data_IF_522718781539
#
_entry.id   IF_522718781539
#
_cell.length_a   1.000
_cell.length_b   1.000
_cell.length_c   1.000
_cell.angle_alpha   90.00
_cell.angle_beta   90.00
_cell.angle_gamma   90.00
#
_symmetry.space_group_name_H-M   'P 1'
#
loop_
_entity.id
_entity.type
_entity.pdbx_description
1 polymer ?
#
# COMPACT_ATOMS: atom_id res chain seq x y z
N UNK A 1 -12.58 0.50 14.77
CA UNK A 1 -11.45 0.30 15.98
C UNK A 1 -11.85 -1.71 15.46
N UNK A 2 -10.71 -2.32 16.42
CA UNK A 2 -10.39 -3.63 15.86
C UNK A 2 -10.13 -4.24 14.86
N UNK A 3 -9.53 -3.63 14.01
CA UNK A 3 -8.55 -4.09 12.36
C UNK A 3 -7.62 -5.31 12.57
N UNK A 4 -8.03 -6.45 12.10
CA UNK A 4 -6.95 -7.05 12.01
C UNK A 4 -6.65 -8.22 10.60
N UNK A 5 -7.08 -7.39 9.75
CA UNK A 5 -6.34 -7.63 8.20
C UNK A 5 -6.60 -6.33 7.57
N UNK A 6 -6.11 -6.33 6.40
CA UNK A 6 -5.98 -4.95 5.30
C UNK A 6 -7.42 -5.35 4.79
N UNK A 7 -8.01 -6.28 4.62
CA UNK A 7 -9.09 -6.34 4.48
C UNK A 7 -10.41 -5.65 5.29
N UNK A 8 -10.33 -5.69 6.69
CA UNK A 8 -11.22 -4.70 7.57
C UNK A 8 -11.26 -2.83 7.05
N UNK A 9 -9.77 -2.79 6.86
CA UNK A 9 -9.42 -1.18 6.75
C UNK A 9 -10.27 -1.12 5.27
N UNK A 10 -10.35 -1.71 4.23
CA UNK A 10 -11.24 -1.04 2.98
C UNK A 10 -12.59 -1.64 3.61
N UNK A 11 -12.93 -2.21 4.05
CA UNK A 11 -14.49 -2.46 4.41
C UNK A 11 -14.95 -1.41 5.33
N UNK A 12 -14.09 -0.77 6.01
CA UNK A 12 -14.14 0.22 7.07
C UNK A 12 -14.40 1.50 6.36
N UNK A 13 -13.25 1.88 5.44
CA UNK A 13 -13.19 2.92 4.56
C UNK A 13 -14.40 3.12 3.54
N UNK A 14 -14.70 1.96 3.14
CA UNK A 14 -15.76 1.81 1.82
C UNK A 14 -17.40 1.92 2.96
N UNK A 15 -17.73 1.86 3.82
CA UNK A 15 -18.09 2.46 4.64
C UNK A 15 -18.96 3.63 5.27
N UNK A 16 -17.26 4.51 4.99
CA UNK A 16 -17.43 5.87 5.36
C UNK A 16 -17.16 6.05 6.75
N UNK A 17 -16.32 5.09 7.20
CA UNK A 17 -15.77 5.45 8.66
C UNK A 17 -14.66 6.56 8.77
N UNK A 18 -14.71 7.76 9.11
CA UNK A 18 -14.38 9.07 9.48
C UNK A 18 -12.70 8.86 10.43
N UNK A 19 -13.28 7.60 11.49
CA UNK A 19 -11.54 7.44 11.78
C UNK A 19 -11.36 5.92 12.53
N UNK A 20 -10.56 5.13 12.01
CA UNK A 20 -10.05 4.06 12.45
C UNK A 20 -9.12 3.77 13.48
N UNK A 21 -8.83 2.84 13.84
CA UNK A 21 -7.60 2.29 15.33
C UNK A 21 -6.96 1.17 14.11
N UNK A 22 -6.05 1.17 13.72
CA UNK A 22 -5.27 0.61 12.97
C UNK A 22 -3.74 -0.16 13.89
N UNK A 23 -3.60 -1.29 14.13
CA UNK A 23 -2.42 -2.01 14.56
C UNK A 23 -1.02 -1.78 13.13
N UNK A 24 0.31 -0.80 13.56
CA UNK A 24 1.36 -0.76 13.07
C UNK A 24 1.47 -1.88 11.79
N UNK A 25 1.56 -2.84 12.28
CA UNK A 25 1.90 -3.88 11.13
C UNK A 25 1.05 -4.11 10.04
N UNK A 26 -0.70 -3.64 10.26
CA UNK A 26 -1.50 -3.64 9.40
C UNK A 26 -1.04 -2.38 8.26
N UNK A 27 -0.77 -1.48 8.96
CA UNK A 27 -0.42 -0.25 8.48
C UNK A 27 0.77 -0.30 7.56
N UNK A 28 1.42 -0.53 7.98
CA UNK A 28 2.46 -1.13 7.45
C UNK A 28 2.74 -1.71 5.56
N UNK A 29 1.62 -3.06 6.13
CA UNK A 29 1.07 -3.98 4.86
C UNK A 29 0.31 -2.84 4.15
N UNK A 30 -0.50 -1.61 4.19
CA UNK A 30 -1.37 -1.39 3.23
C UNK A 30 -0.24 -0.43 2.21
N UNK A 31 0.91 -0.17 2.98
CA UNK A 31 1.66 0.57 1.32
C UNK A 31 2.67 -0.30 0.93
N UNK A 32 2.96 -1.41 0.91
CA UNK A 32 3.58 -2.40 0.42
C UNK A 32 2.72 -2.83 -0.68
N UNK A 33 2.77 -3.18 -1.87
CA UNK A 33 2.33 -3.28 -2.95
C UNK A 33 3.23 -4.32 -4.07
N UNK A 34 3.23 -5.85 -4.16
CA UNK A 34 4.22 -5.98 -5.82
C UNK A 34 4.19 -5.32 -6.73
N UNK A 35 2.94 -5.05 -7.82
CA UNK A 35 3.04 -3.82 -8.45
C UNK A 35 3.82 -3.01 -8.54
N UNK A 36 3.50 -2.11 -7.44
CA UNK A 36 4.34 -0.53 -7.13
C UNK A 36 5.79 -1.10 -7.03
N UNK A 37 6.23 -2.11 -6.50
CA UNK A 37 7.39 -2.45 -6.51
C UNK A 37 8.29 -2.34 -7.59
N UNK A 38 7.01 -3.95 -8.86
CA UNK A 38 8.08 -3.96 -10.38
C UNK A 38 7.26 -2.39 -10.80
N UNK A 39 6.95 -1.80 -10.72
CA UNK A 39 6.76 -0.68 -11.55
C UNK A 39 7.77 0.80 -11.20
N UNK A 40 8.14 0.85 -9.55
CA UNK A 40 9.44 1.27 -9.68
C UNK A 40 10.98 0.93 -10.43
N UNK A 41 10.80 -0.50 -9.95
CA UNK A 41 12.08 -0.98 -10.41
C UNK A 41 11.78 -0.85 -12.16
N UNK A 42 11.03 -1.14 -12.89
CA UNK A 42 10.73 -0.94 -14.01
C UNK A 42 11.07 0.17 -14.97
N UNK A 43 11.15 1.30 -13.98
CA UNK A 43 11.27 2.82 -14.24
C UNK A 43 12.63 3.08 -13.95
N UNK A 44 13.41 2.45 -12.98
CA UNK A 44 14.72 2.72 -12.89
C UNK A 44 15.55 1.97 -14.17
N UNK A 45 15.12 1.11 -14.10
CA UNK A 45 15.65 0.23 -15.42
C UNK A 45 15.85 0.76 -16.56
N UNK A 46 14.34 1.76 -17.21
CA UNK A 46 14.33 2.70 -18.37
C UNK A 46 15.32 3.72 -18.22
N UNK A 47 15.52 4.70 -16.75
CA UNK A 47 16.28 5.48 -17.11
C UNK A 47 18.00 5.22 -16.75
N UNK A 48 18.24 3.82 -16.10
CA UNK A 48 19.41 3.08 -16.69
C UNK A 48 20.03 3.70 -18.08
N UNK A 49 18.75 2.70 -18.94
CA UNK A 49 19.66 2.44 -20.45
C UNK A 49 19.19 4.27 -21.06
N UNK A 50 18.51 5.41 -20.39
CA UNK A 50 18.48 6.87 -21.12
C UNK A 50 20.12 7.20 -20.68
N UNK A 51 20.31 7.15 -19.53
CA UNK A 51 21.92 7.48 -19.07
C UNK A 51 22.95 7.17 -20.09
N UNK A 52 23.81 8.66 -20.25
CA UNK A 52 24.69 8.40 -21.64
C UNK A 52 25.72 9.16 -20.90
#
# INVERSE_FOLDING_TARGET
ASIRSTVHVQAAAMAGADVATIPFKILEQMYRHQLTDKGIQAFLDDWQKVAK
#
